data_IF_566235541217
#
_entry.id   IF_566235541217
#
_cell.length_a   1.000
_cell.length_b   1.000
_cell.length_c   1.000
_cell.angle_alpha   90.00
_cell.angle_beta   90.00
_cell.angle_gamma   90.00
#
_symmetry.space_group_name_H-M   'P 1'
#
loop_
_entity.id
_entity.type
_entity.pdbx_description
1 polymer ?
#
# COMPACT_ATOMS: atom_id res chain seq x y z
N UNK A 1 10.36 5.81 22.84
CA UNK A 1 10.09 5.63 21.94
C UNK A 1 10.83 6.00 20.77
N UNK A 2 11.96 5.29 19.80
CA UNK A 2 12.92 5.60 19.23
C UNK A 2 12.25 6.74 17.77
N UNK A 3 12.63 7.97 17.62
CA UNK A 3 12.14 8.93 17.04
C UNK A 3 12.79 8.44 15.35
N UNK A 4 11.77 8.13 14.64
CA UNK A 4 12.09 7.53 13.27
C UNK A 4 11.87 9.24 12.50
N UNK A 5 12.62 9.24 11.31
CA UNK A 5 12.75 10.33 10.46
C UNK A 5 12.48 9.34 9.24
N UNK A 6 11.60 9.81 8.36
CA UNK A 6 11.33 9.33 6.73
C UNK A 6 12.56 9.79 6.33
N UNK A 7 12.92 8.83 5.25
CA UNK A 7 13.98 7.91 4.53
C UNK A 7 13.67 8.34 3.06
N UNK A 8 12.47 7.36 2.66
CA UNK A 8 12.03 7.53 1.27
C UNK A 8 10.71 7.79 1.11
N UNK A 9 10.08 7.75 0.47
CA UNK A 9 8.59 8.20 0.20
C UNK A 9 8.01 7.07 -0.90
N UNK A 10 7.34 6.32 -0.70
CA UNK A 10 6.66 5.15 -1.86
C UNK A 10 5.19 5.46 -2.23
N UNK A 11 4.98 5.64 -4.02
CA UNK A 11 4.07 6.14 -4.70
C UNK A 11 3.62 4.76 -5.20
N UNK A 12 2.20 4.42 -5.37
CA UNK A 12 1.45 2.80 -5.96
C UNK A 12 0.42 4.16 -6.81
N UNK A 13 0.85 3.77 -8.32
CA UNK A 13 -0.59 4.06 -9.16
C UNK A 13 -0.91 2.10 -9.57
N UNK A 14 -2.09 2.51 -9.53
CA UNK A 14 -3.01 1.19 -10.21
C UNK A 14 -3.82 1.99 -11.61
N UNK A 15 -3.64 1.29 -12.68
CA UNK A 15 -4.31 1.36 -13.45
C UNK A 15 -5.24 0.00 -13.99
N UNK A 16 -6.91 0.91 -14.87
CA UNK A 16 -7.18 -0.34 -14.82
C UNK A 16 -7.61 0.15 -16.68
N UNK A 17 -8.03 -1.22 -17.39
CA UNK A 17 -8.25 -0.93 -18.68
C UNK A 17 -9.11 0.53 -19.06
N UNK A 18 -8.81 1.09 -19.90
CA UNK A 18 -9.53 2.29 -20.58
C UNK A 18 -10.75 2.01 -21.17
N UNK A 19 -11.18 0.55 -21.63
CA UNK A 19 -12.58 0.01 -21.52
C UNK A 19 -13.31 -0.78 -20.76
N UNK A 20 -12.86 -0.91 -19.61
CA UNK A 20 -13.33 -0.96 -18.18
C UNK A 20 -15.15 -0.46 -17.87
N UNK A 21 -16.07 -1.45 -17.92
CA UNK A 21 -17.22 -1.05 -17.92
C UNK A 21 -17.19 0.17 -16.42
N UNK A 22 -18.02 0.85 -16.51
CA UNK A 22 -17.80 2.00 -15.40
C UNK A 22 -18.79 1.40 -14.15
N UNK A 23 -19.58 0.27 -14.13
CA UNK A 23 -19.59 -0.13 -12.73
C UNK A 23 -18.73 -1.42 -12.39
N UNK A 24 -17.72 -1.90 -13.17
CA UNK A 24 -16.96 -2.19 -12.89
C UNK A 24 -15.56 -1.36 -12.21
N UNK A 25 -15.36 -0.62 -12.77
CA UNK A 25 -14.83 0.82 -12.42
C UNK A 25 -14.90 1.51 -11.05
N UNK A 26 -16.36 1.27 -10.97
CA UNK A 26 -17.06 1.67 -9.54
C UNK A 26 -16.72 0.58 -8.65
N UNK A 27 -16.38 -0.74 -8.34
CA UNK A 27 -16.39 -1.72 -7.50
C UNK A 27 -15.07 -2.10 -7.31
N UNK A 28 -14.25 -1.31 -8.56
CA UNK A 28 -12.40 -1.46 -7.88
C UNK A 28 -12.34 -0.34 -7.22
N UNK A 29 -13.04 1.18 -7.62
CA UNK A 29 -12.65 1.69 -7.10
C UNK A 29 -13.18 1.71 -5.04
N UNK A 30 -14.43 1.32 -4.91
CA UNK A 30 -15.12 1.05 -3.29
C UNK A 30 -13.96 -0.27 -2.86
N UNK A 31 -13.46 -1.15 -3.67
CA UNK A 31 -12.76 -2.29 -3.17
C UNK A 31 -11.34 -1.45 -2.37
N UNK A 32 -10.29 -0.96 -3.39
CA UNK A 32 -9.50 -0.08 -3.22
C UNK A 32 -10.02 1.01 -2.42
N UNK A 33 -11.14 1.81 -1.66
CA UNK A 33 -11.34 2.51 -1.00
C UNK A 33 -11.71 1.48 0.53
N UNK A 34 -11.93 0.48 0.55
CA UNK A 34 -11.85 -0.59 1.77
C UNK A 34 -10.69 -0.72 2.53
N UNK A 35 -11.05 -0.51 3.72
CA UNK A 35 -10.14 -1.02 4.76
C UNK A 35 -9.84 -2.55 5.12
N UNK A 36 -10.06 -3.41 4.41
CA UNK A 36 -9.46 -4.63 3.66
C UNK A 36 -8.40 -4.72 3.31
N UNK A 37 -8.90 -4.07 2.25
CA UNK A 37 -7.74 -4.00 0.70
C UNK A 37 -6.39 -3.02 1.17
N UNK A 38 -6.61 -1.87 2.50
CA UNK A 38 -5.72 -1.38 2.69
C UNK A 38 -4.59 -2.21 4.01
N UNK A 39 -5.47 -3.17 4.81
CA UNK A 39 -5.09 -3.63 6.00
C UNK A 39 -3.82 -4.85 5.22
N UNK A 40 -4.69 -5.79 3.96
CA UNK A 40 -3.43 -6.33 3.29
C UNK A 40 -2.53 -5.77 2.77
N UNK A 41 -2.62 -4.72 2.08
CA UNK A 41 -1.21 -4.20 1.98
C UNK A 41 -0.47 -3.56 2.81
N UNK A 42 -0.77 -3.43 3.92
CA UNK A 42 -0.31 -2.68 4.76
C UNK A 42 0.68 -4.18 5.66
N UNK A 43 0.09 -5.65 5.32
CA UNK A 43 0.82 -6.53 5.86
C UNK A 43 1.81 -6.97 5.00
N UNK A 44 1.60 -6.95 3.37
CA UNK A 44 2.33 -7.21 2.40
C UNK A 44 3.71 -6.20 2.25
N UNK A 45 3.73 -5.09 2.82
CA UNK A 45 4.55 -4.20 2.72
C UNK A 45 5.63 -4.29 3.94
N UNK A 46 5.00 -4.49 5.20
CA UNK A 46 5.65 -5.27 6.41
C UNK A 46 6.28 -6.14 6.08
N UNK A 47 5.72 -7.24 5.16
CA UNK A 47 6.38 -8.57 5.05
C UNK A 47 7.36 -8.41 3.82
N UNK A 48 7.65 -7.36 2.67
CA UNK A 48 8.56 -7.17 2.16
C UNK A 48 9.77 -6.35 2.67
N UNK A 49 9.36 -5.08 3.51
CA UNK A 49 10.40 -4.84 4.24
C UNK A 49 11.37 -6.03 5.08
N UNK A 50 10.24 -6.55 5.79
CA UNK A 50 11.16 -7.43 6.24
C UNK A 50 12.03 -8.52 5.99
N UNK A 51 11.56 -8.64 4.47
CA UNK A 51 12.43 -9.35 3.57
C UNK A 51 14.48 -9.22 3.58
N UNK A 52 14.39 -8.05 3.84
CA UNK A 52 15.65 -7.30 3.75
C UNK A 52 16.37 -7.12 4.94
N UNK A 53 17.17 -7.92 4.91
CA UNK A 53 17.68 -7.84 6.76
C UNK A 53 18.53 -6.04 6.54
N UNK A 54 18.86 -5.80 5.73
CA UNK A 54 19.32 -4.18 5.60
C UNK A 54 18.47 -3.11 6.05
N UNK A 55 16.91 -3.77 6.52
CA UNK A 55 16.06 -2.80 6.56
C UNK A 55 15.49 -3.37 7.69
N UNK A 56 16.41 -4.01 8.97
CA UNK A 56 16.05 -3.75 10.71
C UNK A 56 16.52 -2.47 10.86
N UNK A 57 14.72 -2.57 11.62
CA UNK A 57 14.81 -1.32 12.88
C UNK A 57 13.94 -0.29 11.67
N UNK A 58 13.68 -0.55 10.47
CA UNK A 58 13.13 0.20 9.52
C UNK A 58 11.72 0.10 9.24
N UNK A 59 10.84 0.99 10.09
CA UNK A 59 9.38 0.94 9.89
C UNK A 59 8.58 1.86 9.34
N UNK A 60 7.63 1.51 8.18
CA UNK A 60 6.54 1.96 7.35
C UNK A 60 5.63 2.50 7.92
N UNK A 61 4.89 3.34 7.12
CA UNK A 61 3.52 3.55 7.05
C UNK A 61 2.72 3.37 6.16
N UNK A 62 1.71 3.46 5.82
CA UNK A 62 0.70 3.37 4.36
C UNK A 62 -0.41 4.41 4.87
N UNK A 63 -0.21 5.23 4.28
CA UNK A 63 -1.77 6.54 4.50
C UNK A 63 -2.63 6.21 3.09
N UNK A 64 -3.63 6.62 3.39
CA UNK A 64 -4.44 6.44 1.72
C UNK A 64 -4.78 7.99 2.19
#
# INVERSE_FOLDING_TARGET
>A
MANTVPVDELHLTLHIPDDTPEETAEVIRRTLAGDDFMERLRRAVQTALRAFPELNGVSGSLTR
#
